data_IF_901934619867
#
_entry.id   IF_901934619867
#
_cell.length_a   1.000
_cell.length_b   1.000
_cell.length_c   1.000
_cell.angle_alpha   90.00
_cell.angle_beta   90.00
_cell.angle_gamma   90.00
#
_symmetry.space_group_name_H-M   'P 1'
#
loop_
_entity.id
_entity.type
_entity.pdbx_description
1 polymer ?
#
# COMPACT_ATOMS: atom_id res chain seq x y z
N UNK A 1 -20.34 -7.65 14.89
CA UNK A 1 -21.09 -7.12 14.19
C UNK A 1 -20.43 -6.19 13.43
N UNK A 2 -19.06 -6.19 13.19
CA UNK A 2 -18.29 -5.34 13.15
C UNK A 2 -17.68 -5.94 11.23
N UNK A 3 -18.00 -6.82 10.55
CA UNK A 3 -17.55 -7.24 9.63
C UNK A 3 -17.70 -7.08 8.24
N UNK A 4 -19.35 -6.65 8.62
CA UNK A 4 -20.13 -5.78 7.39
C UNK A 4 -19.35 -4.84 7.08
N UNK A 5 -19.00 -3.97 7.69
CA UNK A 5 -18.45 -2.32 7.79
C UNK A 5 -17.23 -2.50 7.04
N UNK A 6 -16.10 -3.46 7.79
CA UNK A 6 -15.22 -3.33 6.61
C UNK A 6 -14.86 -3.95 5.04
N UNK A 7 -15.77 -4.95 4.78
CA UNK A 7 -15.90 -5.54 3.97
C UNK A 7 -16.74 -4.67 3.25
N UNK A 8 -17.88 -3.84 3.46
CA UNK A 8 -18.22 -2.63 2.44
C UNK A 8 -16.96 -1.57 2.13
N UNK A 9 -16.47 -1.63 3.27
CA UNK A 9 -14.86 -0.27 2.80
C UNK A 9 -14.36 -1.03 1.82
N UNK A 10 -14.13 -2.27 1.93
CA UNK A 10 -12.90 -2.96 0.67
C UNK A 10 -13.80 -2.91 -0.50
N UNK A 11 -14.67 -3.27 -0.32
CA UNK A 11 -15.55 -3.18 -2.01
C UNK A 11 -15.61 -1.40 -2.56
N UNK A 12 -15.74 -0.73 -1.76
CA UNK A 12 -15.59 0.73 -1.85
C UNK A 12 -13.72 0.76 -2.52
N UNK A 13 -13.04 0.69 -1.53
CA UNK A 13 -12.22 0.72 -2.06
C UNK A 13 -11.30 0.22 -3.51
N UNK A 14 -11.74 -1.12 -3.41
CA UNK A 14 -11.77 -1.97 -4.70
C UNK A 14 -12.38 -1.03 -6.14
N UNK A 15 -14.13 -0.62 -5.54
CA UNK A 15 -14.44 0.20 -6.68
C UNK A 15 -13.78 1.63 -6.71
N UNK A 16 -13.45 2.18 -5.89
CA UNK A 16 -12.33 3.58 -6.17
C UNK A 16 -11.03 3.31 -7.38
N UNK A 17 -9.93 2.42 -6.89
CA UNK A 17 -9.01 1.35 -7.51
C UNK A 17 -9.60 1.62 -9.09
N UNK A 18 -10.53 0.37 -9.34
CA UNK A 18 -11.01 0.86 -10.16
C UNK A 18 -11.43 1.44 -11.22
N UNK A 19 -12.34 2.53 -10.51
CA UNK A 19 -12.45 4.41 -11.52
C UNK A 19 -11.68 5.11 -11.43
N UNK A 20 -10.27 4.59 -11.27
CA UNK A 20 -8.98 5.26 -11.11
C UNK A 20 -9.15 6.83 -10.26
N UNK A 21 -9.95 6.37 -9.01
CA UNK A 21 -10.05 7.46 -8.17
C UNK A 21 -9.31 7.05 -6.68
N UNK A 22 -7.94 6.77 -7.38
CA UNK A 22 -6.88 6.57 -5.90
C UNK A 22 -6.60 7.33 -4.49
N UNK A 23 -6.95 8.64 -4.92
CA UNK A 23 -7.03 9.19 -3.29
C UNK A 23 -8.03 8.87 -2.60
N UNK A 24 -9.41 8.67 -3.13
CA UNK A 24 -10.59 8.52 -2.41
C UNK A 24 -9.91 7.01 -1.91
N UNK A 25 -9.72 5.90 -2.65
CA UNK A 25 -9.19 4.36 -2.18
C UNK A 25 -8.44 4.37 -0.78
N UNK A 26 -7.50 5.42 -1.20
CA UNK A 26 -6.21 5.49 -0.27
C UNK A 26 -6.97 6.15 1.17
N UNK A 27 -7.57 6.96 1.29
CA UNK A 27 -8.75 7.18 2.49
C UNK A 27 -9.33 6.36 3.28
N UNK A 28 -10.15 5.40 2.23
CA UNK A 28 -10.86 4.23 2.80
C UNK A 28 -10.03 3.22 3.00
N UNK A 29 -8.84 2.91 2.97
CA UNK A 29 -7.43 1.68 3.13
C UNK A 29 -7.58 2.26 4.42
N UNK A 30 -6.74 3.29 4.47
CA UNK A 30 -6.54 4.02 5.64
C UNK A 30 -7.07 4.13 6.92
N UNK A 31 -8.56 3.92 6.85
CA UNK A 31 -9.62 3.66 7.78
C UNK A 31 -9.75 1.72 8.22
N UNK A 32 -10.06 1.42 6.80
CA UNK A 32 -9.82 -0.40 7.01
C UNK A 32 -8.71 -0.56 7.89
N UNK A 33 -7.34 -0.18 7.77
CA UNK A 33 -6.22 -0.66 8.31
C UNK A 33 -6.18 -0.36 9.58
N UNK A 34 -6.78 1.25 9.72
CA UNK A 34 -6.96 1.52 11.41
C UNK A 34 -7.65 0.17 12.53
N UNK A 35 -8.96 0.34 11.99
CA UNK A 35 -9.86 -0.69 12.10
C UNK A 35 -9.52 -2.30 12.27
N UNK A 36 -8.63 -2.75 11.52
CA UNK A 36 -8.34 -4.26 11.32
C UNK A 36 -6.91 -3.94 12.25
N UNK A 37 -6.55 -3.44 12.55
CA UNK A 37 -5.35 -3.21 13.32
C UNK A 37 -5.77 -3.43 14.77
N UNK A 38 -7.35 -2.35 15.19
CA UNK A 38 -7.45 -1.59 16.49
C UNK A 38 -8.51 -3.15 16.75
N UNK A 39 -9.18 -4.36 15.81
CA UNK A 39 -10.07 -5.55 15.92
C UNK A 39 -9.26 -7.02 15.95
N UNK A 40 -8.41 -6.77 15.01
CA UNK A 40 -7.45 -8.21 14.82
C UNK A 40 -6.23 -8.20 15.14
N UNK A 41 -5.66 -6.78 15.00
CA UNK A 41 -4.15 -7.05 15.57
C UNK A 41 -3.30 -6.60 14.18
N UNK A 42 -2.03 -5.89 14.42
CA UNK A 42 -1.31 -5.85 13.59
C UNK A 42 -1.01 -7.03 12.79
N UNK A 43 -0.87 -8.24 13.23
CA UNK A 43 -0.63 -10.11 12.57
C UNK A 43 -1.32 -10.76 12.18
N UNK A 44 -2.90 -10.33 11.95
CA UNK A 44 -4.21 -10.68 11.22
C UNK A 44 -4.02 -10.49 9.66
N UNK A 45 -4.50 -11.67 9.15
CA UNK A 45 -4.81 -12.00 7.70
C UNK A 45 -5.16 -10.91 7.32
N UNK A 46 -6.47 -10.11 8.13
CA UNK A 46 -7.14 -9.09 7.52
C UNK A 46 -6.26 -7.94 7.32
N UNK A 47 -5.55 -7.85 8.41
CA UNK A 47 -4.50 -5.89 8.31
C UNK A 47 -3.23 -6.46 7.11
N UNK A 48 -2.89 -7.55 7.11
CA UNK A 48 -2.22 -8.25 5.86
C UNK A 48 -2.53 -8.10 4.76
N UNK A 49 -3.92 -8.00 4.07
CA UNK A 49 -4.79 -7.76 2.69
C UNK A 49 -5.42 -6.38 2.89
N UNK A 50 -5.56 -5.49 3.60
CA UNK A 50 -5.34 -4.35 3.64
C UNK A 50 -3.91 -3.80 3.47
N UNK A 51 -2.83 -3.97 4.04
CA UNK A 51 -1.64 -3.22 3.19
C UNK A 51 -1.24 -3.58 1.60
N UNK A 52 -1.99 -5.01 1.34
CA UNK A 52 -1.63 -5.45 -0.05
C UNK A 52 -2.81 -4.16 -0.66
N UNK A 53 -4.05 -4.26 -0.52
CA UNK A 53 -4.36 -3.16 -1.27
C UNK A 53 -4.23 -1.72 -1.37
N UNK A 54 -3.79 -1.26 -0.03
CA UNK A 54 -3.08 0.02 0.52
C UNK A 54 -1.58 0.24 -0.85
N UNK A 55 -0.60 -0.98 -1.03
CA UNK A 55 0.58 -0.78 -1.93
C UNK A 55 0.00 -0.59 -3.14
N UNK A 56 -0.93 -1.46 -3.46
CA UNK A 56 -1.69 -1.62 -5.20
C UNK A 56 -2.36 -0.47 -5.36
N UNK A 57 -2.70 0.55 -4.84
CA UNK A 57 -3.39 1.89 -5.03
C UNK A 57 -2.34 2.67 -4.62
N UNK A 58 -0.85 2.83 -4.17
CA UNK A 58 -0.15 3.72 -4.04
C UNK A 58 0.59 3.73 -5.39
N UNK A 59 1.19 1.96 -6.15
CA UNK A 59 1.56 1.77 -7.63
C UNK A 59 0.24 3.02 -8.53
N UNK A 60 -0.69 2.84 -8.07
CA UNK A 60 -1.39 3.17 -9.42
C UNK A 60 -1.53 4.54 -9.41
N UNK A 61 -1.47 5.44 -8.19
CA UNK A 61 -1.47 6.57 -7.88
C UNK A 61 -0.20 7.24 -8.44
N UNK A 62 0.53 6.32 -8.54
CA UNK A 62 2.28 6.83 -9.29
C UNK A 62 2.14 7.27 -10.78
N UNK A 63 1.53 6.03 -11.65
CA UNK A 63 1.37 5.79 -13.22
C UNK A 63 0.19 6.53 -13.38
N UNK A 64 -0.61 6.64 -12.74
CA UNK A 64 -1.83 7.62 -13.31
C UNK A 64 -1.63 9.39 -13.03
N UNK A 65 -1.13 10.04 -12.31
CA UNK A 65 -1.06 10.91 -11.89
C UNK A 65 -0.06 11.75 -12.35
N UNK A 66 0.66 11.19 -12.64
CA UNK A 66 2.06 11.70 -13.24
C UNK A 66 3.17 12.59 -12.22
N UNK A 67 4.43 12.84 -12.82
CA UNK A 67 5.43 13.32 -12.16
C UNK A 67 5.44 13.76 -10.65
N UNK A 68 4.28 15.25 -11.22
CA UNK A 68 4.45 15.52 -10.05
C UNK A 68 3.44 15.45 -8.07
N UNK A 69 3.09 14.03 -8.28
CA UNK A 69 2.72 13.70 -6.95
C UNK A 69 3.86 12.06 -6.57
N UNK A 70 4.81 12.55 -7.45
CA UNK A 70 6.02 11.24 -7.12
C UNK A 70 6.54 11.10 -5.39
N UNK A 71 6.75 12.09 -5.17
CA UNK A 71 7.55 12.22 -4.06
C UNK A 71 6.39 12.01 -2.66
N UNK A 72 4.96 11.95 -2.86
CA UNK A 72 4.07 12.03 -1.84
C UNK A 72 3.78 10.27 -2.07
N UNK A 73 3.78 9.78 -3.04
CA UNK A 73 4.00 8.37 -3.82
C UNK A 73 4.75 7.62 -2.86
N UNK A 74 6.43 8.08 -3.14
CA UNK A 74 7.39 7.31 -2.69
C UNK A 74 7.48 7.25 -1.00
N UNK A 75 7.12 8.33 -0.64
CA UNK A 75 6.45 8.05 0.95
C UNK A 75 5.83 7.24 1.54
N UNK A 76 4.27 7.45 0.55
CA UNK A 76 3.69 6.13 1.13
C UNK A 76 3.94 4.89 0.34
N UNK A 77 5.08 4.63 -0.24
CA UNK A 77 5.06 3.02 -0.44
C UNK A 77 6.29 2.94 0.57
N UNK A 78 7.05 3.61 0.95
CA UNK A 78 8.01 3.46 2.36
C UNK A 78 7.23 3.47 3.23
N UNK A 79 6.52 3.68 3.64
CA UNK A 79 5.09 3.47 5.18
C UNK A 79 4.97 1.57 4.75
N UNK A 80 3.91 1.68 3.63
CA UNK A 80 3.81 0.35 3.37
C UNK A 80 4.92 -0.70 3.62
N UNK A 81 5.86 -0.01 2.98
CA UNK A 81 7.14 -1.30 3.18
C UNK A 81 7.25 -1.36 4.70
N UNK A 82 7.45 -0.54 5.37
CA UNK A 82 7.87 -0.36 6.73
C UNK A 82 6.41 -0.87 7.60
N UNK A 83 5.64 -0.92 7.96
CA UNK A 83 4.65 -1.97 8.25
C UNK A 83 4.27 -3.73 7.26
N UNK A 84 4.55 -3.68 5.89
CA UNK A 84 4.30 -5.07 5.90
C UNK A 84 5.82 -5.67 6.46
N UNK A 85 6.81 -4.95 6.10
CA UNK A 85 7.92 -5.73 6.84
C UNK A 85 8.12 -6.26 8.51
N UNK A 86 7.31 -4.97 9.14
CA UNK A 86 7.24 -5.67 10.81
C UNK A 86 5.66 -5.99 11.22
N UNK A 87 4.92 -6.27 9.85
CA UNK A 87 4.10 -7.42 10.30
C UNK A 87 4.14 -8.77 9.80
N UNK A 88 4.42 -8.59 8.71
CA UNK A 88 4.58 -10.25 7.50
C UNK A 88 6.15 -10.29 7.37
N UNK A 89 6.69 -9.88 7.81
CA UNK A 89 8.13 -10.36 8.03
C UNK A 89 8.86 -10.24 6.65
N UNK A 90 10.17 -9.78 6.27
CA UNK A 90 10.63 -9.64 5.06
C UNK A 90 10.55 -10.73 3.92
N UNK A 91 10.51 -12.01 4.20
CA UNK A 91 10.32 -13.07 3.57
C UNK A 91 9.03 -12.83 2.90
N UNK A 92 7.83 -12.46 3.36
CA UNK A 92 6.81 -12.42 3.07
C UNK A 92 6.69 -11.65 1.48
N UNK A 93 5.64 -12.91 0.54
CA UNK A 93 5.51 -11.87 -0.33
C UNK A 93 5.01 -10.76 -0.46
N UNK A 94 3.92 -10.43 0.41
CA UNK A 94 3.08 -9.13 0.00
C UNK A 94 4.29 -7.65 0.54
N UNK A 95 5.16 -8.33 1.52
CA UNK A 95 6.49 -7.42 1.64
C UNK A 95 7.52 -7.33 0.46
N UNK A 96 7.50 -8.10 -0.22
CA UNK A 96 8.54 -8.35 -1.21
C UNK A 96 7.27 -7.28 -2.44
N UNK A 97 6.40 -7.36 -2.42
CA UNK A 97 5.48 -6.42 -3.71
C UNK A 97 5.37 -5.26 -3.06
N UNK A 98 5.42 -4.28 -1.84
CA UNK A 98 5.71 -3.50 -1.47
C UNK A 98 6.96 -2.88 -1.45
N UNK A 99 8.25 -3.74 -1.46
CA UNK A 99 9.87 -3.35 -2.21
C UNK A 99 9.61 -2.79 -3.50
N UNK A 100 9.00 -3.91 -4.27
CA UNK A 100 8.57 -3.81 -5.53
C UNK A 100 7.99 -2.53 -6.11
N UNK A 101 7.08 -2.06 -5.64
CA UNK A 101 6.34 -1.30 -5.39
C UNK A 101 6.94 0.43 -5.05
N UNK A 102 7.54 0.55 -4.28
CA UNK A 102 8.78 1.62 -3.96
C UNK A 102 10.06 1.61 -4.56
N UNK A 103 10.74 0.59 -5.21
CA UNK A 103 11.37 0.77 -6.16
C UNK A 103 10.77 1.40 -7.71
N UNK A 104 9.85 0.89 -7.51
CA UNK A 104 9.38 1.40 -9.36
C UNK A 104 9.14 2.62 -8.91
N UNK A 105 8.35 3.48 -7.95
CA UNK A 105 7.77 4.52 -7.88
C UNK A 105 8.90 5.54 -7.51
N UNK A 106 9.91 5.08 -7.11
CA UNK A 106 11.98 5.53 -6.89
C UNK A 106 12.44 5.74 -8.28
N UNK A 107 12.16 4.82 -9.42
CA UNK A 107 12.56 4.90 -10.81
C UNK A 107 12.01 5.88 -11.09
N UNK A 108 10.37 6.23 -11.54
CA UNK A 108 9.22 7.65 -12.13
C UNK A 108 10.38 9.00 -11.31
N UNK A 109 10.75 8.35 -9.86
CA UNK A 109 10.56 9.68 -9.31
C UNK A 109 12.63 10.33 -9.91
N UNK A 110 12.90 8.99 -10.66
CA UNK A 110 14.59 9.52 -10.98
C UNK A 110 15.50 9.06 -9.90
N UNK A 111 14.96 8.60 -8.84
CA UNK A 111 15.59 8.48 -7.74
C UNK A 111 16.40 6.88 -7.94
N UNK A 112 17.05 6.77 -9.10
CA UNK A 112 17.70 5.23 -9.35
C UNK A 112 18.64 4.51 -7.88
N UNK A 113 19.11 5.45 -7.05
CA UNK A 113 20.17 4.42 -5.81
C UNK A 113 18.87 4.37 -5.42
N UNK A 114 18.31 5.03 -4.28
CA UNK A 114 17.04 4.71 -3.48
C UNK A 114 16.28 3.79 -4.36
N UNK A 115 15.86 3.29 -5.19
CA UNK A 115 15.25 2.52 -5.90
C UNK A 115 15.95 0.93 -5.91
N UNK A 116 17.13 0.90 -6.41
CA UNK A 116 18.21 -0.17 -6.33
C UNK A 116 18.11 -0.66 -4.90
N UNK A 117 18.09 -0.32 -3.76
CA UNK A 117 18.02 0.04 -2.15
C UNK A 117 16.99 -1.00 -1.95
N UNK A 118 15.62 -0.17 -2.48
CA UNK A 118 14.15 -0.86 -2.53
C UNK A 118 14.38 -2.84 -3.03
N UNK A 119 14.54 -2.41 -4.39
CA UNK A 119 14.65 -3.70 -5.21
C UNK A 119 16.06 -4.79 -4.80
N UNK A 120 16.90 -4.39 -3.70
CA UNK A 120 17.65 -5.37 -3.70
C UNK A 120 16.96 -5.80 -2.09
N UNK A 121 16.04 -6.45 -2.19
CA UNK A 121 15.90 -7.70 -1.39
C UNK A 121 16.53 -8.25 0.04
N UNK A 122 16.84 -7.54 0.89
CA UNK A 122 17.40 -7.89 2.02
C UNK A 122 16.87 -9.69 2.51
#
# INVERSE_FOLDING_TARGET
MSSSSTEDLYSQALTCINNNNYSEAEIILDKILKRVEEEFGPDHADTAQCLMMFGMVLASVVTAQGGDKLPEAARLCEECVDHAERILGHVHANTANAYLQLGYTQVQAGKIGEAEEALRWK
#
